data_IF_509189688115
#
_entry.id   IF_509189688115
#
_cell.length_a   1.000
_cell.length_b   1.000
_cell.length_c   1.000
_cell.angle_alpha   90.00
_cell.angle_beta   90.00
_cell.angle_gamma   90.00
#
_symmetry.space_group_name_H-M   'P 1'
#
loop_
_entity.id
_entity.type
_entity.pdbx_description
1 polymer ?
#
# COMPACT_ATOMS: atom_id res chain seq x y z
N UNK A 1 4.16 6.92 -41.93
CA UNK A 1 3.97 7.30 -40.63
C UNK A 1 4.27 6.46 -39.59
N UNK A 2 5.53 6.88 -38.76
CA UNK A 2 6.78 5.80 -37.71
C UNK A 2 5.84 5.39 -36.31
N UNK A 3 5.49 4.39 -36.36
CA UNK A 3 4.68 4.07 -35.14
C UNK A 3 5.43 4.93 -33.76
N UNK A 4 4.77 5.29 -32.77
CA UNK A 4 5.23 6.08 -31.68
C UNK A 4 5.80 4.81 -30.52
N UNK A 5 6.96 4.75 -29.91
CA UNK A 5 7.49 4.23 -29.34
C UNK A 5 6.74 3.37 -27.92
N UNK A 6 6.61 2.31 -27.72
CA UNK A 6 5.67 2.29 -26.23
C UNK A 6 6.77 2.34 -24.81
N UNK A 7 6.07 3.15 -24.08
CA UNK A 7 7.30 2.76 -22.76
C UNK A 7 7.45 1.50 -22.26
N UNK A 8 9.13 1.36 -22.05
CA UNK A 8 9.22 -0.52 -21.59
C UNK A 8 9.22 -0.67 -19.98
N UNK A 9 8.78 1.16 -19.22
CA UNK A 9 9.03 0.80 -18.03
C UNK A 9 7.52 1.44 -17.73
N UNK A 10 6.83 0.93 -16.15
CA UNK A 10 5.72 1.36 -15.82
C UNK A 10 6.14 1.92 -14.19
N UNK A 11 5.24 2.51 -13.95
CA UNK A 11 4.89 3.61 -12.56
C UNK A 11 3.72 2.83 -12.36
N UNK A 12 4.46 1.86 -11.18
CA UNK A 12 3.01 1.24 -10.20
C UNK A 12 3.25 1.12 -8.99
N UNK A 13 1.83 1.09 -7.75
CA UNK A 13 1.50 1.50 -6.53
C UNK A 13 1.94 -0.12 -6.19
N UNK A 14 2.94 -0.05 -5.00
CA UNK A 14 2.76 -1.01 -4.26
C UNK A 14 2.29 -0.64 -2.89
N UNK A 15 1.19 -1.66 -2.87
CA UNK A 15 0.21 -1.40 -1.39
C UNK A 15 0.95 -1.97 -0.20
N UNK A 16 0.70 -1.80 1.09
CA UNK A 16 1.03 -2.30 2.26
C UNK A 16 0.04 -3.37 2.70
N UNK A 17 0.91 -4.42 2.98
CA UNK A 17 0.11 -6.08 3.72
C UNK A 17 -0.76 -5.31 4.92
N UNK A 18 -0.03 -4.63 5.50
CA UNK A 18 -0.91 -4.00 6.85
C UNK A 18 -2.53 -3.50 6.79
N UNK A 19 -2.88 -3.22 5.64
CA UNK A 19 -4.11 -2.51 5.24
C UNK A 19 -3.97 -1.24 5.63
N UNK A 20 -3.32 -0.65 6.64
CA UNK A 20 -2.48 0.61 5.94
C UNK A 20 -3.47 1.29 5.41
N UNK A 21 -3.69 1.07 3.71
CA UNK A 21 -3.99 2.45 2.81
C UNK A 21 -2.15 2.63 2.39
N UNK A 22 -1.62 2.58 3.11
CA UNK A 22 0.23 3.34 2.45
C UNK A 22 0.42 2.43 1.32
N UNK A 23 1.13 3.10 0.30
CA UNK A 23 1.48 2.81 -0.50
C UNK A 23 2.65 3.29 -1.52
N UNK A 24 3.93 2.11 -2.02
CA UNK A 24 5.21 3.70 -2.56
C UNK A 24 4.88 3.30 -3.82
N UNK A 25 5.14 4.32 -5.07
CA UNK A 25 5.29 4.39 -6.29
C UNK A 25 6.88 3.88 -6.62
N UNK A 26 6.74 2.69 -7.67
CA UNK A 26 7.94 2.58 -7.94
C UNK A 26 8.12 2.19 -9.13
N UNK A 27 9.29 1.69 -10.11
CA UNK A 27 9.03 1.69 -11.56
C UNK A 27 9.44 0.35 -11.68
N UNK A 28 8.53 -0.29 -12.48
CA UNK A 28 8.71 -1.96 -13.14
C UNK A 28 8.74 -1.83 -14.67
N UNK A 29 9.93 -2.70 -15.12
CA UNK A 29 9.79 -3.64 -16.45
C UNK A 29 8.33 -3.87 -16.99
N UNK A 30 7.73 -3.72 -18.15
CA UNK A 30 6.51 -3.82 -18.12
C UNK A 30 6.10 -5.39 -18.52
N UNK A 31 7.06 -6.12 -18.82
CA UNK A 31 7.03 -7.98 -19.65
C UNK A 31 7.66 -8.22 -17.82
N UNK A 32 7.72 -7.78 -16.90
CA UNK A 32 8.09 -8.34 -15.51
C UNK A 32 6.89 -9.01 -14.58
N UNK A 33 7.09 -9.88 -13.67
CA UNK A 33 5.69 -10.51 -12.59
C UNK A 33 5.89 -9.02 -11.92
N UNK A 34 4.43 -8.97 -11.27
CA UNK A 34 4.09 -7.85 -10.16
C UNK A 34 5.07 -7.92 -9.45
N UNK A 35 5.46 -6.92 -8.35
CA UNK A 35 6.34 -6.83 -7.90
C UNK A 35 5.62 -7.67 -6.12
N UNK A 36 6.63 -7.84 -5.51
CA UNK A 36 6.77 -7.94 -3.78
C UNK A 36 7.74 -7.33 -2.95
N UNK A 37 7.86 -6.62 -2.40
CA UNK A 37 8.74 -6.14 -1.45
C UNK A 37 8.71 -6.06 0.07
N UNK A 38 9.42 -6.25 0.81
CA UNK A 38 9.28 -6.02 2.53
C UNK A 38 10.05 -4.38 2.62
N UNK A 39 9.25 -3.64 2.67
CA UNK A 39 9.42 -2.36 3.20
C UNK A 39 8.81 -1.92 3.98
N UNK A 40 9.11 -0.72 5.03
CA UNK A 40 8.70 -0.10 5.84
C UNK A 40 7.25 0.50 5.36
N UNK A 41 6.63 0.48 6.71
CA UNK A 41 5.23 0.62 6.80
C UNK A 41 4.76 2.36 7.71
N UNK A 42 5.31 3.75 7.49
CA UNK A 42 4.87 4.33 8.60
C UNK A 42 3.55 4.66 9.55
N UNK A 43 2.32 3.61 9.12
CA UNK A 43 1.11 4.20 9.43
C UNK A 43 1.24 2.65 10.92
N UNK A 44 1.21 1.38 9.94
CA UNK A 44 1.27 0.40 11.11
C UNK A 44 2.47 0.74 11.92
N UNK A 45 3.64 1.11 12.23
CA UNK A 45 4.18 1.58 13.65
C UNK A 45 3.69 2.54 14.63
N UNK A 46 3.16 3.37 14.34
CA UNK A 46 2.81 4.65 14.87
C UNK A 46 1.12 4.68 14.89
N UNK A 47 0.21 3.98 14.86
CA UNK A 47 -1.42 4.10 15.45
C UNK A 47 -1.99 3.78 16.42
N UNK A 48 -1.27 4.72 17.51
CA UNK A 48 -2.36 4.34 19.31
C UNK A 48 -3.33 4.62 19.18
N UNK A 49 -3.92 4.44 18.02
CA UNK A 49 -5.51 5.16 17.48
C UNK A 49 -6.25 3.89 17.76
N UNK A 50 -5.74 2.68 17.82
CA UNK A 50 -6.65 1.23 18.33
C UNK A 50 -7.56 1.49 19.77
N UNK A 51 -7.29 2.79 20.37
CA UNK A 51 -7.38 2.68 22.08
C UNK A 51 -8.40 3.54 22.08
N UNK A 52 -9.00 4.42 21.13
CA UNK A 52 -9.77 5.23 20.82
C UNK A 52 -11.63 5.16 20.19
N UNK A 53 -11.52 3.40 20.53
CA UNK A 53 -12.77 3.31 19.94
C UNK A 53 -13.49 2.28 21.01
N UNK A 54 -13.33 2.26 21.94
CA UNK A 54 -13.85 1.21 23.07
C UNK A 54 -14.42 1.97 24.05
N UNK A 55 -16.19 2.41 23.44
CA UNK A 55 -16.69 2.52 24.62
C UNK A 55 -16.58 1.84 25.81
N UNK A 56 -16.89 2.24 26.92
CA UNK A 56 -16.85 0.90 28.21
C UNK A 56 -18.43 0.62 28.41
N UNK A 57 -19.16 0.81 27.71
CA UNK A 57 -20.50 0.77 28.35
C UNK A 57 -21.67 0.19 27.33
N UNK A 58 -21.63 -1.36 27.31
CA UNK A 58 -22.55 -2.02 26.77
C UNK A 58 -22.46 -3.53 27.13
N UNK A 59 -22.90 -3.58 28.34
CA UNK A 59 -23.55 -4.49 29.69
C UNK A 59 -24.58 -4.28 30.19
N UNK A 60 -25.42 -5.58 30.21
CA UNK A 60 -27.02 -6.24 30.33
C UNK A 60 -26.83 -6.09 32.28
N UNK A 61 -27.91 -4.53 32.14
CA UNK A 61 -29.02 -5.38 33.29
C UNK A 61 -30.48 -4.54 32.61
#
# INVERSE_FOLDING_TARGET
MAKKPKSRTLMVRLISMAMTGYFRTVMRPRAHRPLSMLKYDPIGTHTPNSLRGRSPNSGHD
#
